data_IF_248885445683
#
_entry.id   IF_248885445683
#
_cell.length_a   1.000
_cell.length_b   1.000
_cell.length_c   1.000
_cell.angle_alpha   90.00
_cell.angle_beta   90.00
_cell.angle_gamma   90.00
#
_symmetry.space_group_name_H-M   'P 1'
#
loop_
_entity.id
_entity.type
_entity.pdbx_description
1 polymer ?
#
# COMPACT_ATOMS: atom_id res chain seq x y z
N UNK A 1 -0.08 -22.20 -8.13
CA UNK A 1 -0.03 -21.39 -7.01
C UNK A 1 -0.42 -19.72 -7.31
N UNK A 2 -1.31 -19.16 -7.44
CA UNK A 2 -1.31 -17.80 -8.08
C UNK A 2 -0.53 -16.75 -7.85
N UNK A 3 0.16 -16.86 -6.45
CA UNK A 3 1.11 -16.35 -6.25
C UNK A 3 2.41 -16.57 -6.99
N UNK A 4 2.71 -17.83 -7.36
CA UNK A 4 3.50 -17.94 -8.16
C UNK A 4 3.22 -18.90 -9.23
N UNK A 5 3.13 -17.93 -10.20
CA UNK A 5 2.49 -18.30 -11.87
C UNK A 5 3.88 -18.46 -12.37
N UNK A 6 3.86 -19.62 -13.07
CA UNK A 6 4.96 -20.09 -14.10
C UNK A 6 4.81 -18.97 -15.12
N UNK A 7 5.67 -18.51 -15.67
CA UNK A 7 6.29 -17.75 -17.16
C UNK A 7 5.98 -19.20 -18.22
N UNK A 8 5.13 -18.91 -19.16
CA UNK A 8 5.57 -19.32 -20.47
C UNK A 8 6.81 -19.42 -21.29
N UNK A 9 7.36 -19.97 -22.17
CA UNK A 9 8.37 -19.65 -22.90
C UNK A 9 8.19 -18.44 -23.65
N UNK A 10 7.16 -18.21 -24.29
CA UNK A 10 7.11 -17.23 -24.91
C UNK A 10 6.96 -15.40 -24.30
N UNK A 11 6.88 -15.62 -23.36
CA UNK A 11 6.36 -15.72 -21.93
C UNK A 11 7.89 -14.32 -21.53
N UNK A 12 8.62 -15.44 -21.54
CA UNK A 12 9.73 -15.40 -20.87
C UNK A 12 11.14 -14.93 -22.30
N UNK A 13 10.81 -15.32 -23.64
CA UNK A 13 11.58 -14.76 -24.15
C UNK A 13 11.59 -13.40 -24.80
N UNK A 14 9.85 -12.81 -24.48
CA UNK A 14 9.48 -11.34 -24.76
C UNK A 14 10.86 -10.56 -23.54
N UNK A 15 10.34 -11.20 -22.16
CA UNK A 15 10.95 -10.57 -21.18
C UNK A 15 12.75 -10.49 -21.68
N UNK A 16 13.58 -11.42 -21.90
CA UNK A 16 14.68 -11.75 -22.21
C UNK A 16 15.40 -10.04 -23.37
N UNK A 17 14.47 -9.91 -24.07
CA UNK A 17 14.39 -8.72 -24.94
C UNK A 17 15.18 -7.65 -24.16
N UNK A 18 14.36 -7.42 -22.74
CA UNK A 18 14.54 -6.27 -21.89
C UNK A 18 15.57 -6.48 -20.48
N UNK A 19 15.65 -7.36 -20.72
CA UNK A 19 16.91 -7.65 -19.42
C UNK A 19 17.95 -8.89 -19.85
N UNK A 20 18.89 -8.64 -18.28
CA UNK A 20 19.88 -9.22 -18.75
C UNK A 20 20.28 -10.57 -17.76
N UNK A 21 20.82 -11.48 -18.62
CA UNK A 21 20.87 -13.18 -17.79
C UNK A 21 22.34 -12.62 -17.38
N UNK A 22 22.13 -13.18 -15.62
CA UNK A 22 23.09 -12.74 -14.56
C UNK A 22 23.11 -14.60 -13.86
N UNK A 23 23.68 -15.33 -13.61
CA UNK A 23 24.26 -16.19 -12.71
C UNK A 23 25.46 -16.16 -11.73
N UNK A 24 24.78 -16.03 -10.67
CA UNK A 24 25.05 -16.53 -9.28
C UNK A 24 26.17 -17.39 -8.58
N UNK A 25 27.18 -17.61 -8.29
CA UNK A 25 28.44 -18.85 -8.18
C UNK A 25 28.06 -18.87 -6.62
N UNK A 26 27.37 -18.25 -5.82
CA UNK A 26 27.14 -18.39 -4.48
C UNK A 26 25.83 -17.40 -4.24
N UNK A 27 25.09 -18.17 -3.12
CA UNK A 27 24.18 -17.32 -2.45
C UNK A 27 24.50 -15.96 -2.41
N UNK A 28 23.51 -15.09 -3.14
CA UNK A 28 23.58 -13.71 -3.18
C UNK A 28 22.34 -13.01 -2.87
N UNK A 29 22.26 -11.88 -1.85
CA UNK A 29 21.26 -11.26 -1.27
C UNK A 29 21.31 -10.28 -3.44
N UNK A 30 20.08 -10.34 -3.12
CA UNK A 30 19.50 -9.89 -4.42
C UNK A 30 18.98 -8.34 -4.14
N UNK A 31 17.94 -8.26 -3.09
CA UNK A 31 17.90 -6.72 -2.43
C UNK A 31 17.05 -7.33 -1.09
N UNK A 32 16.89 -6.10 -0.13
CA UNK A 32 16.84 -5.98 1.38
C UNK A 32 15.76 -5.40 1.72
N UNK A 33 15.10 -5.12 2.98
CA UNK A 33 14.00 -4.46 2.94
C UNK A 33 14.33 -3.15 3.34
N UNK A 34 13.46 -2.65 3.09
CA UNK A 34 14.09 -0.60 2.99
C UNK A 34 14.41 -0.84 1.64
N UNK A 35 15.00 -1.62 0.28
CA UNK A 35 15.71 -0.89 -0.86
C UNK A 35 13.94 -0.42 -1.48
N UNK A 36 14.01 1.05 -1.86
CA UNK A 36 13.47 1.43 -3.00
C UNK A 36 13.90 0.97 -4.84
N UNK A 37 13.01 1.05 -5.46
CA UNK A 37 13.88 0.91 -7.07
C UNK A 37 14.75 -0.41 -6.75
N UNK A 38 14.06 -1.58 -6.52
CA UNK A 38 14.95 -2.52 -6.93
C UNK A 38 14.43 -3.52 -7.77
N UNK A 39 15.39 -4.60 -8.54
CA UNK A 39 15.21 -5.19 -9.64
C UNK A 39 14.62 -6.26 -9.81
N UNK A 40 13.83 -6.65 -10.90
CA UNK A 40 12.62 -7.62 -11.61
C UNK A 40 13.96 -9.12 -11.58
N UNK A 41 13.51 -10.11 -11.33
CA UNK A 41 14.04 -11.44 -11.21
C UNK A 41 13.32 -12.51 -12.25
N UNK A 42 13.33 -13.38 -12.73
CA UNK A 42 12.85 -14.54 -13.57
C UNK A 42 13.97 -15.54 -13.00
N UNK A 43 13.14 -16.52 -12.65
CA UNK A 43 13.96 -17.54 -12.23
C UNK A 43 14.22 -18.44 -13.30
N UNK A 44 15.79 -18.44 -13.70
CA UNK A 44 16.32 -19.48 -15.07
C UNK A 44 16.46 -20.73 -14.72
N UNK A 45 17.25 -20.80 -13.42
CA UNK A 45 18.13 -22.17 -13.12
C UNK A 45 18.21 -21.75 -11.65
N UNK A 46 18.05 -22.99 -10.43
CA UNK A 46 18.36 -22.44 -9.11
C UNK A 46 17.09 -22.22 -9.07
N UNK A 47 17.08 -21.04 -7.64
CA UNK A 47 16.20 -20.38 -6.91
C UNK A 47 15.84 -19.00 -6.40
N UNK A 48 15.14 -18.58 -5.72
CA UNK A 48 15.07 -17.52 -4.88
C UNK A 48 14.26 -17.75 -3.87
N UNK A 49 14.53 -17.29 -2.82
CA UNK A 49 13.75 -17.15 -1.14
C UNK A 49 13.47 -15.81 -1.10
N UNK A 50 12.52 -15.47 -0.81
CA UNK A 50 11.70 -14.70 0.25
C UNK A 50 12.20 -14.82 1.74
N UNK A 51 12.39 -13.87 2.20
CA UNK A 51 12.40 -13.87 3.92
C UNK A 51 11.73 -12.84 4.73
N UNK A 52 11.51 -13.38 5.73
CA UNK A 52 11.14 -11.59 6.94
C UNK A 52 12.18 -11.75 7.38
N UNK A 53 12.71 -9.94 6.74
CA UNK A 53 13.63 -9.82 7.36
C UNK A 53 14.11 -10.07 9.11
N UNK A 54 13.29 -9.85 10.13
CA UNK A 54 13.30 -9.92 11.18
C UNK A 54 13.38 -11.24 11.84
N UNK A 55 12.62 -12.78 11.25
CA UNK A 55 12.94 -13.59 12.05
C UNK A 55 13.03 -14.56 10.58
N UNK A 56 13.92 -14.09 9.71
CA UNK A 56 14.14 -14.74 8.55
C UNK A 56 13.76 -16.47 8.10
N UNK A 57 12.48 -16.47 8.70
CA UNK A 57 11.44 -17.12 8.19
C UNK A 57 11.36 -17.41 6.38
N UNK A 58 10.80 -18.15 5.85
CA UNK A 58 10.63 -18.44 4.53
C UNK A 58 9.31 -17.80 4.32
N UNK A 59 9.34 -16.98 3.49
CA UNK A 59 7.86 -16.42 3.06
C UNK A 59 7.39 -17.00 1.98
N UNK A 60 8.15 -17.44 0.93
CA UNK A 60 7.97 -17.85 -0.58
C UNK A 60 9.08 -18.53 -1.25
N UNK A 61 9.39 -19.44 -1.66
CA UNK A 61 10.83 -19.64 -3.00
C UNK A 61 10.20 -19.67 -4.36
N UNK A 62 11.01 -18.50 -4.70
CA UNK A 62 10.62 -18.79 -6.21
C UNK A 62 11.69 -19.71 -7.06
N UNK A 63 10.82 -20.64 -7.95
CA UNK A 63 11.67 -21.85 -8.61
C UNK A 63 11.60 -21.83 -10.27
N UNK A 64 12.28 -22.10 -10.83
CA UNK A 64 12.35 -22.33 -12.92
C UNK A 64 10.80 -21.32 -13.34
N UNK A 65 11.34 -20.23 -14.34
CA UNK A 65 10.09 -19.71 -14.36
C UNK A 65 8.97 -18.84 -13.99
N UNK A 66 9.19 -18.73 -12.60
CA UNK A 66 8.80 -18.03 -11.66
C UNK A 66 9.38 -16.97 -11.59
N UNK A 67 8.73 -16.08 -11.07
CA UNK A 67 9.62 -14.27 -10.75
C UNK A 67 9.15 -13.35 -9.49
N UNK A 68 10.12 -12.55 -8.83
CA UNK A 68 10.23 -11.96 -8.11
C UNK A 68 9.06 -11.02 -8.06
N UNK A 69 8.91 -9.45 -7.11
CA UNK A 69 8.43 -8.41 -7.12
C UNK A 69 6.80 -8.37 -6.42
N UNK A 70 6.47 -7.44 -6.11
CA UNK A 70 5.14 -6.98 -5.49
C UNK A 70 4.56 -5.84 -5.96
N UNK A 71 3.44 -5.02 -5.27
CA UNK A 71 2.95 -4.09 -5.71
C UNK A 71 3.78 -2.62 -5.59
N UNK A 72 4.84 -2.77 -4.50
CA UNK A 72 5.65 -1.79 -4.62
C UNK A 72 6.46 -1.13 -5.57
N UNK A 73 6.82 -2.35 -7.08
CA UNK A 73 7.37 -2.55 -7.96
C UNK A 73 6.70 -1.32 -9.11
N UNK A 74 5.19 -0.66 -9.18
CA UNK A 74 4.91 0.06 -9.53
C UNK A 74 4.75 1.38 -8.91
N UNK A 75 5.22 1.31 -7.53
CA UNK A 75 5.11 2.39 -6.88
C UNK A 75 6.14 2.91 -6.62
N UNK A 76 6.45 4.05 -5.69
CA UNK A 76 7.95 4.57 -4.56
C UNK A 76 7.75 3.55 -3.57
N UNK A 77 6.71 2.95 -3.16
CA UNK A 77 7.64 1.96 -1.80
C UNK A 77 8.65 1.21 -1.50
N UNK A 78 9.12 1.32 -0.68
CA UNK A 78 10.02 0.02 -0.56
C UNK A 78 9.84 -1.27 -0.17
N UNK A 79 10.39 -2.20 -0.79
CA UNK A 79 9.96 -3.68 -0.49
C UNK A 79 10.16 -4.01 1.25
N UNK A 80 9.27 -4.91 1.77
CA UNK A 80 9.38 -5.38 2.78
C UNK A 80 9.96 -6.02 3.42
N UNK A 81 10.56 -6.97 2.41
CA UNK A 81 11.10 -8.27 2.50
C UNK A 81 12.86 -8.17 2.12
N UNK A 82 13.32 -9.84 2.46
CA UNK A 82 14.45 -9.70 1.93
C UNK A 82 14.51 -11.04 1.14
N UNK A 83 15.42 -10.78 -0.52
CA UNK A 83 15.53 -12.17 -1.49
C UNK A 83 17.17 -12.55 -1.57
N UNK A 84 16.84 -13.42 -1.64
CA UNK A 84 18.27 -14.50 -1.57
C UNK A 84 18.22 -15.24 -3.06
N UNK A 85 19.19 -14.96 -3.81
CA UNK A 85 19.01 -15.84 -4.55
C UNK A 85 20.37 -17.26 -4.32
N UNK A 86 19.86 -18.55 -4.37
CA UNK A 86 20.65 -19.70 -3.84
C UNK A 86 22.03 -19.55 -4.72
N UNK A 87 22.75 -20.59 -3.90
CA UNK A 87 24.44 -21.19 -4.78
C UNK A 87 23.82 -21.46 -6.10
N UNK A 88 24.45 -21.36 -6.96
CA UNK A 88 24.35 -21.35 -8.45
C UNK A 88 23.04 -21.46 -9.34
N UNK A 89 22.40 -20.17 -8.93
CA UNK A 89 20.89 -19.44 -9.45
C UNK A 89 21.26 -18.60 -10.73
N UNK A 90 20.70 -19.50 -11.57
CA UNK A 90 20.84 -18.14 -13.23
C UNK A 90 19.55 -17.44 -13.11
N UNK A 91 19.55 -15.85 -13.54
CA UNK A 91 18.19 -15.38 -13.23
C UNK A 91 18.38 -14.36 -14.89
N UNK A 92 17.34 -14.00 -14.95
CA UNK A 92 17.07 -12.83 -16.14
C UNK A 92 16.56 -11.58 -15.28
N UNK A 93 17.35 -10.84 -15.10
CA UNK A 93 17.47 -9.40 -14.34
C UNK A 93 16.91 -8.15 -15.21
N UNK A 94 15.62 -7.45 -14.75
CA UNK A 94 15.14 -6.47 -15.40
C UNK A 94 14.90 -5.32 -14.48
N UNK A 95 15.42 -3.76 -14.85
CA UNK A 95 15.33 -2.81 -13.89
C UNK A 95 13.98 -2.26 -14.25
N UNK A 96 13.65 -1.70 -12.95
CA UNK A 96 12.47 -1.27 -12.37
C UNK A 96 11.36 -0.59 -13.84
N UNK A 97 12.58 1.00 -14.06
CA UNK A 97 11.41 1.54 -15.23
C UNK A 97 11.90 0.70 -16.39
N UNK A 98 12.54 -0.29 -16.77
CA UNK A 98 12.23 -0.91 -17.64
C UNK A 98 11.14 -2.05 -17.72
N UNK A 99 10.65 -2.54 -16.74
CA UNK A 99 9.49 -3.36 -16.30
C UNK A 99 8.34 -2.54 -16.43
N UNK A 100 8.12 -1.42 -15.73
CA UNK A 100 6.79 -0.43 -16.07
C UNK A 100 6.47 -0.27 -17.59
N UNK A 101 7.77 0.27 -18.13
CA UNK A 101 7.58 0.01 -19.72
C UNK A 101 6.74 -1.23 -20.72
N UNK A 102 7.61 -2.51 -19.70
CA UNK A 102 7.08 -3.94 -20.50
C UNK A 102 5.71 -3.81 -19.76
N UNK A 103 5.45 -3.51 -18.87
CA UNK A 103 3.77 -4.24 -18.18
C UNK A 103 3.20 -2.96 -18.91
N UNK A 104 3.54 -1.34 -19.15
CA UNK A 104 2.00 -0.81 -19.96
C UNK A 104 2.33 -1.50 -21.52
N UNK A 105 3.40 -2.05 -22.10
CA UNK A 105 3.20 -2.12 -23.54
C UNK A 105 2.84 -3.93 -24.27
N UNK A 106 2.99 -5.00 -22.99
CA UNK A 106 2.47 -6.46 -23.20
C UNK A 106 1.37 -6.94 -22.01
N UNK A 107 0.42 -6.79 -22.29
CA UNK A 107 -0.83 -7.22 -21.67
C UNK A 107 -0.87 -8.68 -21.09
N UNK A 108 -0.24 -9.69 -21.77
CA UNK A 108 -0.19 -10.90 -21.90
C UNK A 108 0.91 -11.19 -20.16
N UNK A 109 1.58 -10.22 -20.52
CA UNK A 109 3.11 -9.83 -19.62
C UNK A 109 2.64 -8.93 -17.96
N UNK A 110 2.01 -7.99 -18.03
CA UNK A 110 1.15 -7.81 -17.26
C UNK A 110 -0.21 -8.52 -16.73
N UNK A 111 -0.62 -8.66 -16.73
CA UNK A 111 -2.13 -9.85 -16.47
C UNK A 111 -1.38 -11.01 -15.48
N UNK A 112 -0.05 -11.60 -15.98
CA UNK A 112 0.03 -12.26 -14.97
C UNK A 112 0.98 -11.70 -13.71
N UNK A 113 1.65 -10.92 -14.23
CA UNK A 113 2.30 -9.91 -12.71
C UNK A 113 1.62 -9.34 -12.23
N UNK A 114 0.60 -8.86 -12.52
CA UNK A 114 -0.60 -8.33 -11.57
C UNK A 114 -1.19 -8.97 -10.45
N UNK A 115 -1.85 -9.74 -11.65
CA UNK A 115 -2.56 -11.16 -10.98
C UNK A 115 -1.63 -11.37 -9.70
N UNK A 116 -0.23 -11.59 -9.87
CA UNK A 116 0.48 -12.30 -8.76
C UNK A 116 0.99 -11.43 -7.84
N UNK A 117 1.35 -10.35 -7.75
CA UNK A 117 1.70 -8.66 -7.12
C UNK A 117 0.00 -8.30 -5.96
N UNK A 118 -0.75 -9.03 -6.79
CA UNK A 118 -2.20 -8.89 -5.97
C UNK A 118 -2.75 -10.13 -5.24
N UNK A 119 -1.88 -10.94 -5.57
CA UNK A 119 -2.22 -12.47 -4.90
C UNK A 119 -1.31 -12.69 -3.70
N UNK A 120 -0.12 -11.98 -3.91
CA UNK A 120 0.89 -11.59 -2.83
C UNK A 120 1.06 -10.84 -2.16
N UNK A 121 -0.04 -9.92 -2.42
CA UNK A 121 -0.21 -8.58 -1.04
C UNK A 121 -1.66 -9.46 -0.39
N UNK A 122 -2.38 -9.83 -0.66
CA UNK A 122 -3.42 -10.34 0.02
C UNK A 122 -2.51 -11.59 0.98
N UNK A 123 -1.78 -12.29 0.79
CA UNK A 123 -1.70 -13.67 1.34
C UNK A 123 -0.64 -12.87 2.68
N UNK A 124 0.03 -12.11 1.82
CA UNK A 124 1.15 -11.23 3.07
C UNK A 124 0.21 -10.63 3.66
N UNK A 125 -1.05 -10.01 3.99
CA UNK A 125 -1.40 -9.16 4.96
C UNK A 125 -2.39 -10.04 5.80
N UNK A 126 -2.94 -11.10 5.39
CA UNK A 126 -3.76 -12.35 6.05
C UNK A 126 -3.04 -13.87 6.71
N UNK A 127 -2.10 -13.90 6.08
CA UNK A 127 -1.66 -15.61 6.73
C UNK A 127 -0.30 -15.21 7.28
N UNK A 128 0.56 -13.52 6.80
CA UNK A 128 2.07 -13.78 7.60
C UNK A 128 1.90 -12.47 8.94
N UNK A 129 1.98 -12.54 10.10
CA UNK A 129 2.56 -11.63 10.94
C UNK A 129 3.78 -11.36 10.68
N UNK A 130 4.11 -10.08 11.09
CA UNK A 130 5.02 -9.10 10.36
C UNK A 130 4.98 -7.69 10.31
N UNK A 131 5.34 -7.23 9.65
CA UNK A 131 5.68 -5.81 9.05
C UNK A 131 5.98 -4.86 9.88
N UNK A 132 5.40 -3.87 9.85
CA UNK A 132 6.20 -2.81 11.20
C UNK A 132 4.99 -3.12 12.33
N UNK A 133 5.53 -3.19 13.38
CA UNK A 133 5.26 -3.06 14.63
C UNK A 133 4.44 -1.91 15.34
N UNK A 134 3.44 -2.00 15.33
CA UNK A 134 2.76 -0.83 16.55
C UNK A 134 2.09 -1.24 17.83
N UNK A 135 3.00 -0.83 18.59
CA UNK A 135 2.78 -1.61 20.07
C UNK A 135 1.72 0.15 21.26
N UNK A 136 0.67 -0.41 21.53
CA UNK A 136 0.01 0.46 21.95
C UNK A 136 -1.27 0.09 22.62
N UNK A 137 -2.00 0.33 23.45
CA UNK A 137 -3.67 0.39 24.00
C UNK A 137 -4.86 0.40 22.82
N UNK A 138 -5.50 -0.14 22.96
CA UNK A 138 -7.12 -0.23 21.77
C UNK A 138 -7.60 0.48 22.19
N UNK A 139 -7.34 1.09 23.87
CA UNK A 139 -8.24 2.41 24.16
C UNK A 139 -7.57 3.55 23.18
N UNK A 140 -6.53 3.88 22.87
CA UNK A 140 -6.04 4.76 22.45
C UNK A 140 -6.66 5.68 21.22
N UNK A 141 -7.19 6.59 20.87
CA UNK A 141 -7.50 6.96 19.38
C UNK A 141 -6.35 7.22 18.38
N UNK A 142 -4.90 7.29 18.89
CA UNK A 142 -3.75 7.11 17.76
C UNK A 142 -3.35 5.92 17.30
N UNK A 143 -3.51 5.31 18.38
CA UNK A 143 -3.49 3.82 18.29
C UNK A 143 -3.83 3.19 17.12
N UNK A 144 -5.42 3.06 17.43
CA UNK A 144 -6.18 3.38 16.10
C UNK A 144 -6.06 3.48 14.77
N UNK A 145 -6.00 5.05 15.07
CA UNK A 145 -5.52 5.80 13.62
C UNK A 145 -4.38 5.33 12.65
N UNK A 146 -3.70 5.13 13.43
CA UNK A 146 -2.27 4.78 12.94
C UNK A 146 -2.92 3.26 12.67
N UNK A 147 -2.89 1.99 13.19
CA UNK A 147 -3.56 1.15 12.79
C UNK A 147 -4.78 0.56 11.33
N UNK A 148 -5.51 2.06 12.06
CA UNK A 148 -6.87 2.62 10.20
C UNK A 148 -6.09 2.38 9.20
N UNK A 149 -5.56 3.63 9.48
CA UNK A 149 -4.39 4.03 8.17
C UNK A 149 -3.81 2.87 7.33
N UNK A 150 -2.64 2.34 8.28
CA UNK A 150 -2.21 0.88 7.78
C UNK A 150 -3.24 0.13 6.99
N UNK A 151 -4.90 -0.43 7.27
CA UNK A 151 -5.08 -1.66 7.03
C UNK A 151 -5.45 -1.32 5.76
N UNK A 152 -6.07 0.38 5.21
CA UNK A 152 -6.58 0.95 4.37
C UNK A 152 -5.17 1.38 3.36
N UNK A 153 -4.48 1.66 3.67
CA UNK A 153 -3.54 1.68 2.69
C UNK A 153 -2.74 0.37 2.60
N UNK A 154 -3.09 -0.75 3.22
CA UNK A 154 -2.48 -2.15 2.62
C UNK A 154 -1.51 -2.00 2.93
N UNK A 155 -0.72 -1.49 4.26
CA UNK A 155 0.59 -1.46 4.68
C UNK A 155 0.87 -2.66 5.74
N UNK A 156 2.01 -3.81 5.32
CA UNK A 156 1.94 -5.15 6.53
C UNK A 156 2.37 -4.62 7.65
N UNK A 157 1.82 -4.73 8.69
CA UNK A 157 1.83 -4.56 10.03
C UNK A 157 1.46 -5.41 11.00
N UNK A 158 2.15 -5.56 12.38
CA UNK A 158 1.55 -6.03 13.44
C UNK A 158 0.69 -5.02 14.57
N UNK A 159 0.45 -5.47 15.33
CA UNK A 159 -0.28 -4.84 16.37
C UNK A 159 0.31 -5.56 18.24
N UNK A 160 0.43 -4.81 18.60
CA UNK A 160 1.09 -5.32 20.10
C UNK A 160 0.22 -4.78 21.52
N UNK A 161 -0.56 -5.20 21.76
CA UNK A 161 -1.62 -4.78 22.66
C UNK A 161 -1.39 -4.77 23.91
N UNK A 162 -0.54 -3.22 24.71
CA UNK A 162 -0.19 -2.81 26.26
C UNK A 162 -1.64 -3.33 27.36
N UNK A 163 -2.88 -3.39 26.71
CA UNK A 163 -3.89 -3.73 27.51
C UNK A 163 -3.89 -5.09 28.31
N UNK A 164 -3.51 -5.97 27.11
CA UNK A 164 -3.67 -7.31 27.42
C UNK A 164 -2.60 -8.58 27.33
N UNK A 165 -1.51 -8.06 26.54
CA UNK A 165 -0.63 -8.39 26.48
C UNK A 165 0.93 -8.13 27.34
N UNK A 166 1.51 -9.26 28.47
CA UNK A 166 2.53 -9.46 29.42
C UNK A 166 4.11 -8.58 28.24
N UNK A 167 3.90 -9.64 26.89
CA UNK A 167 4.95 -9.32 26.27
C UNK A 167 4.77 -8.11 25.74
N UNK A 168 4.16 -7.19 25.11
CA UNK A 168 4.04 -6.29 25.05
C UNK A 168 4.66 -4.96 26.39
N UNK A 169 4.55 -5.52 27.68
CA UNK A 169 5.03 -4.44 28.73
C UNK A 169 6.07 -4.67 28.67
N UNK A 170 6.80 -6.45 29.04
CA UNK A 170 8.18 -6.50 28.88
C UNK A 170 8.85 -5.70 28.01
N UNK A 171 8.48 -5.85 26.45
CA UNK A 171 9.07 -5.10 25.43
C UNK A 171 9.56 -3.36 26.05
N UNK A 172 8.61 -3.02 26.29
CA UNK A 172 8.38 -1.45 26.34
C UNK A 172 9.42 -1.46 27.68
N UNK A 173 9.62 -2.55 28.69
CA UNK A 173 11.08 -2.01 29.97
C UNK A 173 12.45 -2.47 29.47
N UNK A 174 12.46 -2.90 28.29
CA UNK A 174 13.96 -3.62 27.52
C UNK A 174 14.00 -2.48 26.78
N UNK A 175 13.13 -1.81 26.42
CA UNK A 175 13.68 -0.37 25.53
C UNK A 175 13.27 1.00 26.12
N UNK A 176 13.32 0.85 27.88
CA UNK A 176 13.12 1.81 28.50
C UNK A 176 12.43 3.13 27.93
N UNK A 177 11.45 2.23 27.53
CA UNK A 177 9.79 3.06 26.71
C UNK A 177 8.90 3.02 28.38
N UNK A 178 8.19 4.43 28.46
CA UNK A 178 7.18 4.47 29.37
C UNK A 178 5.80 4.51 28.45
N UNK A 179 4.57 4.69 29.41
CA UNK A 179 3.06 4.66 28.92
C UNK A 179 2.73 5.26 27.83
N UNK A 180 3.45 6.77 28.76
CA UNK A 180 3.56 7.72 27.91
C UNK A 180 4.16 8.43 26.96
N UNK A 181 4.89 7.04 25.99
CA UNK A 181 5.29 7.05 24.95
C UNK A 181 4.32 6.60 23.81
N UNK A 182 3.69 6.16 23.87
CA UNK A 182 2.68 5.13 23.08
C UNK A 182 1.76 6.15 22.32
N UNK A 183 1.41 5.75 21.11
CA UNK A 183 1.93 4.58 20.73
C UNK A 183 3.39 4.51 19.98
N UNK A 184 3.75 3.31 20.27
CA UNK A 184 5.29 3.07 19.50
C UNK A 184 4.75 2.44 18.20
N UNK A 185 6.04 2.95 17.05
CA UNK A 185 5.94 2.31 16.23
C UNK A 185 7.55 1.65 16.11
N UNK A 186 7.91 0.54 15.82
CA UNK A 186 8.95 -0.22 15.19
C UNK A 186 8.92 -0.89 13.89
N UNK A 187 9.64 -0.16 13.10
CA UNK A 187 9.62 -0.20 11.54
C UNK A 187 10.68 -1.34 10.95
N UNK A 188 11.08 -1.60 10.02
CA UNK A 188 11.44 -3.28 9.25
C UNK A 188 13.07 -2.76 9.80
N UNK A 189 13.27 -1.82 9.87
CA UNK A 189 15.25 -1.63 10.13
C UNK A 189 15.47 -2.14 11.56
N UNK A 190 14.33 -1.36 12.74
CA UNK A 190 14.37 -1.64 14.09
C UNK A 190 14.34 -0.34 14.87
N UNK A 191 14.17 0.93 14.22
CA UNK A 191 13.91 2.02 14.48
C UNK A 191 12.58 2.18 15.63
N UNK A 192 12.97 3.09 16.19
CA UNK A 192 11.52 3.28 17.27
C UNK A 192 11.23 4.43 17.02
N UNK A 193 9.71 4.97 16.72
CA UNK A 193 9.43 6.06 16.88
C UNK A 193 8.05 6.43 17.67
N UNK A 194 8.30 7.16 18.71
CA UNK A 194 7.02 7.07 19.31
C UNK A 194 6.34 8.31 19.12
N UNK A 195 4.91 8.47 19.57
CA UNK A 195 3.75 9.19 19.26
C UNK A 195 3.39 9.90 17.77
N UNK A 196 4.20 8.50 16.34
CA UNK A 196 4.26 9.39 15.39
C UNK A 196 3.19 9.46 15.00
N UNK A 197 2.96 10.10 14.35
CA UNK A 197 1.87 10.88 13.07
C UNK A 197 1.54 9.97 11.78
N UNK A 198 0.36 10.58 11.65
CA UNK A 198 0.04 9.72 10.32
C UNK A 198 0.86 10.29 9.20
N UNK A 199 1.35 11.32 8.72
CA UNK A 199 2.30 12.02 8.23
C UNK A 199 3.31 11.17 8.10
N UNK A 200 4.08 10.88 9.60
CA UNK A 200 5.52 10.23 9.76
C UNK A 200 5.46 8.71 9.13
N UNK A 201 3.83 8.16 9.79
CA UNK A 201 3.81 6.72 8.73
C UNK A 201 3.77 6.72 8.16
N UNK A 202 2.67 7.69 6.57
CA UNK A 202 3.12 7.85 5.22
C UNK A 202 4.37 8.17 4.63
N UNK A 203 5.29 8.79 5.33
CA UNK A 203 6.13 8.88 4.33
C UNK A 203 7.68 7.60 4.82
N UNK A 204 7.39 7.53 5.90
CA UNK A 204 8.15 5.80 6.44
C UNK A 204 7.42 5.15 5.15
N UNK A 205 6.65 4.51 5.06
CA UNK A 205 6.03 3.54 3.81
C UNK A 205 5.91 3.88 2.85
N UNK A 206 6.28 5.01 2.06
CA UNK A 206 6.21 5.83 0.78
C UNK A 206 4.98 5.39 -0.11
N UNK A 207 3.79 5.99 1.74
CA UNK A 207 2.45 6.31 0.82
C UNK A 207 2.31 7.67 0.69
N UNK A 208 3.02 8.40 1.07
CA UNK A 208 3.25 10.29 0.57
C UNK A 208 4.46 10.36 -0.20
N UNK A 209 3.99 10.25 -1.37
CA UNK A 209 4.96 10.27 -2.38
C UNK A 209 5.22 12.13 -2.32
N UNK A 210 6.45 11.85 -2.55
CA UNK A 210 6.44 13.65 -2.86
C UNK A 210 6.30 13.86 -4.07
N UNK A 211 6.10 15.53 -4.51
CA UNK A 211 6.22 15.78 -5.86
C UNK A 211 7.29 16.82 -5.87
N UNK A 212 7.82 16.76 -7.15
CA UNK A 212 8.67 17.39 -7.98
C UNK A 212 7.98 18.54 -8.13
N UNK A 213 8.49 19.57 -8.47
CA UNK A 213 8.13 21.07 -8.41
C UNK A 213 7.58 20.91 -10.48
N UNK A 214 6.99 19.64 -10.49
CA UNK A 214 6.12 19.22 -11.73
C UNK A 214 5.48 20.21 -12.04
N UNK A 215 4.97 20.19 -13.70
CA UNK A 215 3.25 20.54 -14.23
C UNK A 215 2.47 19.66 -14.84
N UNK A 216 1.78 18.45 -13.99
CA UNK A 216 1.02 18.28 -14.24
C UNK A 216 0.13 18.12 -15.45
N UNK A 217 -0.37 17.05 -16.37
CA UNK A 217 -1.64 17.62 -16.72
C UNK A 217 -2.69 17.53 -16.50
N UNK A 218 -3.17 16.27 -15.34
CA UNK A 218 -3.81 16.35 -14.76
C UNK A 218 -3.56 16.35 -13.59
N UNK A 219 -4.46 16.87 -12.16
CA UNK A 219 -4.83 16.28 -10.91
C UNK A 219 -6.00 16.05 -10.67
N UNK A 220 -5.97 14.71 -9.83
CA UNK A 220 -7.16 14.50 -8.99
C UNK A 220 -7.44 14.12 -7.87
N UNK A 221 -8.10 15.17 -7.04
CA UNK A 221 -8.82 15.85 -5.87
C UNK A 221 -9.94 14.58 -5.36
N UNK A 222 -9.22 13.23 -4.75
CA UNK A 222 -9.95 11.91 -3.91
C UNK A 222 -9.26 11.00 -4.27
N UNK A 223 -9.43 9.72 -4.03
CA UNK A 223 -9.25 8.27 -4.74
C UNK A 223 -9.80 7.03 -4.04
N UNK A 224 -11.93 7.71 -4.33
CA UNK A 224 -12.54 7.39 -4.25
C UNK A 224 -12.93 6.72 -5.76
N UNK A 225 -13.81 6.15 -5.37
CA UNK A 225 -14.21 5.44 -6.58
C UNK A 225 -14.14 6.33 -8.25
N UNK A 226 -14.85 7.35 -7.93
CA UNK A 226 -14.51 7.97 -9.62
C UNK A 226 -13.54 9.44 -9.41
N UNK A 227 -12.09 9.61 -8.48
CA UNK A 227 -10.76 9.86 -8.72
C UNK A 227 -9.85 8.30 -9.46
N UNK A 228 -10.18 7.91 -9.00
CA UNK A 228 -9.31 5.94 -8.98
C UNK A 228 -9.65 5.98 -10.87
N UNK A 229 -11.06 6.04 -10.74
CA UNK A 229 -11.74 5.74 -12.13
C UNK A 229 -10.67 7.35 -13.41
N UNK A 230 -10.95 7.97 -12.88
CA UNK A 230 -10.58 9.50 -13.53
C UNK A 230 -8.99 9.06 -13.47
N UNK A 231 -8.70 8.89 -12.64
CA UNK A 231 -6.61 8.73 -12.48
C UNK A 231 -6.33 7.37 -13.88
N UNK A 232 -7.25 6.28 -13.82
CA UNK A 232 -6.82 5.34 -14.84
C UNK A 232 -7.23 5.69 -16.00
N UNK A 233 -7.95 6.33 -16.20
CA UNK A 233 -8.33 6.83 -17.40
C UNK A 233 -7.52 8.00 -18.35
N UNK A 234 -6.92 8.92 -17.31
CA UNK A 234 -6.32 10.05 -17.64
C UNK A 234 -4.81 9.35 -17.86
N UNK A 235 -4.33 8.23 -17.25
CA UNK A 235 -3.01 8.04 -17.15
C UNK A 235 -2.81 7.47 -18.54
N UNK A 236 -3.69 6.18 -18.52
CA UNK A 236 -3.82 5.31 -19.96
C UNK A 236 -3.61 6.16 -21.17
N UNK A 237 -3.99 7.30 -21.31
CA UNK A 237 -4.04 8.25 -22.39
C UNK A 237 -2.34 8.75 -22.49
N UNK A 238 -1.58 8.54 -21.32
CA UNK A 238 -0.18 8.89 -21.40
C UNK A 238 -0.26 10.41 -21.06
N UNK A 239 -0.78 11.04 -20.39
CA UNK A 239 -1.08 12.09 -19.28
C UNK A 239 -0.22 11.92 -18.10
N UNK A 240 0.33 13.07 -17.50
CA UNK A 240 1.30 12.74 -16.50
C UNK A 240 -0.41 13.57 -15.27
N UNK A 241 -0.54 12.12 -14.53
CA UNK A 241 -1.67 12.36 -13.84
C UNK A 241 -0.98 12.37 -12.37
N UNK A 242 -1.56 12.81 -11.82
CA UNK A 242 -0.78 13.62 -9.66
C UNK A 242 -2.67 12.85 -9.30
N UNK A 243 -2.90 11.98 -8.32
CA UNK A 243 -3.94 11.92 -6.92
C UNK A 243 -3.58 11.74 -5.66
N UNK A 244 -4.32 12.53 -5.07
CA UNK A 244 -4.29 13.02 -4.00
C UNK A 244 -5.55 12.87 -3.16
N UNK A 245 -5.27 12.01 -1.57
CA UNK A 245 -6.62 11.37 -0.94
C UNK A 245 -5.83 11.86 0.65
N UNK A 246 -6.99 12.59 1.36
CA UNK A 246 -6.76 12.59 2.40
C UNK A 246 -6.77 11.58 3.79
N UNK A 247 -6.74 10.62 3.14
CA UNK A 247 -6.74 9.69 3.94
C UNK A 247 -6.37 7.73 3.12
N UNK A 248 -6.42 7.45 2.56
CA UNK A 248 -6.84 6.36 1.47
C UNK A 248 -7.53 5.91 0.35
N UNK A 249 -7.08 4.92 -0.64
CA UNK A 249 -7.96 4.62 -1.77
C UNK A 249 -9.19 3.69 -1.46
N UNK A 250 -9.77 4.11 -2.41
CA UNK A 250 -11.92 3.99 -1.96
C UNK A 250 -12.61 4.69 -1.80
N UNK A 251 -12.62 5.46 -1.03
CA UNK A 251 -13.47 6.61 -0.83
C UNK A 251 -14.29 6.07 0.25
N UNK A 252 -15.59 6.33 0.49
CA UNK A 252 -16.69 5.81 0.75
C UNK A 252 -16.96 4.16 0.43
N UNK A 253 -16.33 4.05 -1.04
CA UNK A 253 -17.04 2.71 -1.29
C UNK A 253 -15.78 1.46 -0.83
N UNK A 254 -14.51 2.01 -0.20
CA UNK A 254 -13.30 1.05 0.67
C UNK A 254 -13.86 0.47 1.58
N UNK A 255 -15.13 0.82 2.20
CA UNK A 255 -16.10 0.97 3.73
C UNK A 255 -16.72 -0.67 3.57
N UNK A 256 -17.41 -1.07 2.26
CA UNK A 256 -17.98 -1.74 1.88
C UNK A 256 -17.85 -3.25 2.06
N UNK A 257 -18.24 -4.03 2.94
CA UNK A 257 -17.77 -5.64 2.80
C UNK A 257 -17.95 -6.05 1.27
N UNK A 258 -19.46 -6.04 0.72
CA UNK A 258 -19.17 -6.22 -0.84
C UNK A 258 -20.11 -5.28 -1.61
N UNK A 259 -20.03 -5.32 -2.68
CA UNK A 259 -20.57 -4.26 -3.12
C UNK A 259 -21.11 -5.17 -4.31
N UNK A 260 -22.20 -5.79 -4.35
CA UNK A 260 -23.42 -6.44 -5.51
C UNK A 260 -23.82 -5.88 -6.85
N UNK A 261 -23.73 -4.28 -6.88
CA UNK A 261 -23.95 -3.82 -8.04
C UNK A 261 -23.35 -2.80 -8.63
N UNK A 262 -22.28 -3.38 -8.72
CA UNK A 262 -21.01 -2.87 -9.54
C UNK A 262 -20.85 -3.93 -10.88
N UNK A 263 -21.09 -2.88 -11.80
CA UNK A 263 -20.73 -3.91 -13.40
C UNK A 263 -19.53 -4.48 -13.26
N UNK A 264 -19.33 -5.68 -14.31
CA UNK A 264 -18.61 -6.81 -14.59
C UNK A 264 -17.90 -7.50 -13.40
N UNK A 265 -18.52 -7.16 -12.08
CA UNK A 265 -18.82 -8.26 -11.38
C UNK A 265 -19.90 -8.89 -10.79
N UNK A 266 -20.30 -10.11 -11.32
CA UNK A 266 -22.20 -10.93 -11.62
C UNK A 266 -21.76 -11.00 -9.84
N UNK A 267 -20.45 -11.78 -8.81
CA UNK A 267 -20.65 -12.00 -7.92
C UNK A 267 -20.68 -11.31 -6.80
N UNK A 268 -20.77 -9.89 -7.24
CA UNK A 268 -20.19 -8.86 -6.35
C UNK A 268 -18.49 -8.12 -6.24
N UNK A 269 -17.94 -7.90 -5.74
CA UNK A 269 -16.47 -7.68 -5.01
C UNK A 269 -16.35 -6.67 -3.92
N UNK A 270 -15.16 -6.74 -2.98
CA UNK A 270 -15.39 -5.73 -1.71
C UNK A 270 -15.28 -4.52 -2.29
N UNK A 271 -15.51 -3.64 -1.44
CA UNK A 271 -15.09 -2.44 -1.24
C UNK A 271 -13.63 -1.66 -1.57
N UNK A 272 -12.61 -2.90 -0.62
CA UNK A 272 -11.35 -2.27 -0.80
C UNK A 272 -10.66 -3.16 -1.71
N UNK A 273 -11.00 -4.35 -2.44
CA UNK A 273 -10.36 -5.18 -3.37
C UNK A 273 -10.55 -4.12 -4.54
N UNK A 274 -11.91 -3.34 -4.70
CA UNK A 274 -12.28 -2.71 -6.09
C UNK A 274 -11.31 -1.54 -5.96
N UNK A 275 -11.25 -1.17 -5.15
CA UNK A 275 -9.95 0.40 -4.70
C UNK A 275 -8.21 -0.27 -4.65
N UNK A 276 -8.27 -1.18 -4.81
CA UNK A 276 -7.01 -2.13 -4.85
C UNK A 276 -6.48 -2.09 -6.15
N UNK A 277 -7.41 -2.36 -6.54
CA UNK A 277 -6.95 -2.94 -7.73
C UNK A 277 -7.06 -1.84 -8.85
N UNK A 278 -8.13 -0.58 -8.94
CA UNK A 278 -8.30 0.73 -9.34
C UNK A 278 -7.02 1.36 -9.04
N UNK A 279 -6.43 1.52 -7.70
CA UNK A 279 -5.39 1.98 -7.59
C UNK A 279 -3.87 1.03 -8.14
N UNK A 280 -4.05 0.10 -7.99
CA UNK A 280 -2.64 -0.92 -8.90
C UNK A 280 -2.43 -0.58 -10.55
N UNK A 281 -4.07 -0.68 -11.01
CA UNK A 281 -4.30 -0.32 -12.59
C UNK A 281 -3.61 1.43 -12.71
N UNK A 282 -3.96 2.54 -11.71
CA UNK A 282 -3.80 3.68 -12.09
C UNK A 282 -1.68 3.97 -11.81
N UNK A 283 -1.43 3.36 -11.28
CA UNK A 283 0.18 3.20 -10.66
C UNK A 283 0.52 2.44 -12.19
N UNK A 284 0.16 1.30 -12.90
CA UNK A 284 0.51 0.58 -13.66
C UNK A 284 0.52 1.71 -14.98
N UNK A 285 -0.18 2.72 -15.07
CA UNK A 285 -0.10 3.73 -16.07
C UNK A 285 0.63 4.78 -16.06
N UNK A 286 1.43 4.82 -15.00
CA UNK A 286 2.43 5.91 -13.97
C UNK A 286 1.92 7.04 -12.97
N UNK A 287 0.59 7.14 -12.89
CA UNK A 287 -0.50 7.62 -11.93
C UNK A 287 0.54 7.27 -10.79
N UNK A 288 0.50 9.07 -10.36
CA UNK A 288 1.24 9.40 -9.10
C UNK A 288 0.41 9.56 -7.67
N UNK A 289 0.23 8.68 -6.76
CA UNK A 289 -0.60 8.37 -6.14
C UNK A 289 -0.57 8.72 -4.65
N UNK A 290 -0.36 10.11 -3.77
CA UNK A 290 0.11 10.14 -2.50
C UNK A 290 -1.08 10.80 -1.38
N UNK A 291 -0.42 9.90 -0.51
CA UNK A 291 -1.70 10.25 0.74
C UNK A 291 -0.87 10.20 1.85
N UNK A 292 -1.55 10.41 2.67
CA UNK A 292 -2.57 11.70 3.26
C UNK A 292 -2.07 13.11 2.94
N UNK A 293 -2.78 13.58 1.91
CA UNK A 293 -2.68 14.74 1.71
C UNK A 293 -4.26 15.37 1.21
N UNK A 294 -4.60 16.74 1.79
CA UNK A 294 -5.73 16.94 2.16
C UNK A 294 -5.43 18.27 0.88
N UNK A 295 -6.91 18.62 0.33
CA UNK A 295 -6.58 19.87 -0.51
C UNK A 295 -7.26 20.76 0.37
N UNK A 296 -6.43 22.32 0.53
CA UNK A 296 -7.01 23.43 1.37
C UNK A 296 -7.28 23.95 0.52
N UNK A 297 -6.86 24.62 -0.64
CA UNK A 297 -6.89 25.65 -1.15
C UNK A 297 -6.60 25.58 -2.79
N UNK A 298 -7.20 26.17 -3.59
CA UNK A 298 -7.40 25.63 -5.29
C UNK A 298 -7.23 27.51 -5.57
N UNK A 299 -5.63 27.29 -6.71
CA UNK A 299 -5.87 28.52 -7.64
C UNK A 299 -5.40 28.81 -9.11
N UNK A 300 -5.98 29.54 -9.73
CA UNK A 300 -5.91 29.67 -11.02
C UNK A 300 -5.25 31.05 -11.87
N UNK A 301 -4.00 30.61 -12.20
CA UNK A 301 -3.28 32.00 -12.70
C UNK A 301 -3.42 32.35 -14.02
N UNK A 302 -4.27 31.64 -14.65
CA UNK A 302 -4.86 32.03 -15.91
C UNK A 302 -3.81 30.73 -17.16
N UNK A 303 -3.12 30.44 -15.86
CA UNK A 303 -2.51 29.04 -17.42
C UNK A 303 -2.52 27.64 -16.78
N UNK A 304 -2.30 27.69 -15.39
CA UNK A 304 -2.44 26.32 -14.19
C UNK A 304 -3.12 26.62 -13.14
N UNK A 305 -3.37 25.49 -12.23
CA UNK A 305 -3.87 25.38 -11.38
C UNK A 305 -2.89 24.98 -10.59
N UNK A 306 -2.44 25.53 -9.11
CA UNK A 306 -1.92 25.54 -7.62
C UNK A 306 -2.74 25.28 -6.91
N UNK A 307 -2.52 23.91 -6.29
CA UNK A 307 -4.04 23.47 -5.07
C UNK A 307 -2.41 23.38 -4.16
N UNK A 308 -2.88 23.96 -2.87
CA UNK A 308 -2.16 24.36 -1.94
C UNK A 308 -2.78 23.22 -0.38
N UNK A 309 -2.06 21.79 -0.47
CA UNK A 309 -2.13 20.30 0.60
C UNK A 309 -1.63 21.10 1.92
N UNK A 310 -2.44 20.41 2.88
CA UNK A 310 -2.53 20.58 4.05
C UNK A 310 -1.15 20.50 4.49
N UNK A 311 0.19 20.39 3.93
CA UNK A 311 1.12 20.42 4.42
C UNK A 311 2.34 21.19 3.82
N UNK A 312 1.25 22.43 3.48
CA UNK A 312 2.09 23.53 2.58
C UNK A 312 2.76 23.31 1.50
N UNK A 313 3.09 21.90 0.88
CA UNK A 313 2.97 21.56 -0.59
C UNK A 313 2.01 22.17 -1.28
N UNK A 314 2.59 22.68 -2.63
CA UNK A 314 1.52 23.45 -3.64
C UNK A 314 2.13 22.06 -4.97
N UNK A 315 0.96 21.42 -5.23
CA UNK A 315 0.91 20.80 -6.63
C UNK A 315 -0.09 21.68 -7.78
N UNK A 316 1.15 21.90 -9.02
CA UNK A 316 0.61 22.27 -10.37
C UNK A 316 0.03 21.36 -11.46
N UNK A 317 -0.94 22.05 -11.92
CA UNK A 317 -1.65 21.19 -13.12
C UNK A 317 -2.44 22.18 -13.91
N UNK A 318 -2.25 21.60 -15.26
CA UNK A 318 -2.92 21.99 -16.32
C UNK A 318 -4.75 21.68 -15.90
N UNK A 319 -5.04 20.61 -15.66
CA UNK A 319 -6.36 20.31 -15.23
C UNK A 319 -6.63 19.94 -13.99
N UNK A 320 -7.74 19.96 -13.11
CA UNK A 320 -8.26 19.23 -12.21
C UNK A 320 -9.13 18.53 -11.93
N UNK A 321 -9.63 17.87 -11.92
CA UNK A 321 -10.64 16.89 -11.75
C UNK A 321 -11.38 16.20 -10.18
N UNK A 322 -11.96 17.38 -9.37
CA UNK A 322 -12.94 17.15 -8.18
C UNK A 322 -13.87 15.47 -8.11
N UNK A 323 -13.27 15.31 -7.37
CA UNK A 323 -13.79 13.56 -6.95
C UNK A 323 -13.84 13.67 -5.40
N UNK A 324 -14.02 14.38 -4.52
CA UNK A 324 -13.83 14.72 -2.99
C UNK A 324 -14.76 13.85 -2.19
N UNK A 325 -15.93 13.77 -3.01
CA UNK A 325 -17.21 12.87 -2.21
C UNK A 325 -17.58 13.61 -1.32
N UNK A 326 -18.19 13.37 -0.74
CA UNK A 326 -19.06 13.61 0.94
C UNK A 326 -18.81 12.73 2.31
N UNK A 327 -19.07 13.69 3.05
CA UNK A 327 -19.02 13.26 4.52
C UNK A 327 -20.30 12.38 4.74
N UNK A 328 -20.46 11.63 5.79
CA UNK A 328 -21.62 11.29 6.79
C UNK A 328 -21.86 12.05 7.79
N UNK A 329 -23.06 12.61 7.95
CA UNK A 329 -23.56 13.66 9.25
C UNK A 329 -23.32 12.72 10.28
N UNK A 330 -22.39 13.81 11.47
CA UNK A 330 -22.24 13.48 12.78
C UNK A 330 -23.66 13.38 13.72
N UNK A 331 -23.57 12.54 15.04
CA UNK A 331 -24.44 12.76 15.49
C UNK A 331 -24.04 14.10 16.23
N UNK A 332 -25.35 14.75 16.56
CA UNK A 332 -25.34 16.25 17.70
C UNK A 332 -25.57 16.03 18.50
N UNK A 333 -24.48 15.27 18.96
CA UNK A 333 -24.26 14.97 20.43
C UNK A 333 -22.50 15.79 21.09
N UNK A 334 -22.82 16.66 22.34
CA UNK A 334 -21.89 16.89 22.70
C UNK A 334 -20.51 15.83 23.09
N UNK A 335 -18.81 15.65 22.93
CA UNK A 335 -18.23 14.74 22.81
C UNK A 335 -17.86 13.60 22.04
N UNK A 336 -18.44 13.37 21.16
CA UNK A 336 -19.13 12.41 20.03
C UNK A 336 -17.49 12.06 19.76
N UNK A 337 -16.52 13.30 19.42
CA UNK A 337 -15.38 13.15 18.75
C UNK A 337 -14.50 12.16 19.85
N UNK A 338 -14.49 12.56 21.18
CA UNK A 338 -13.65 11.62 22.14
C UNK A 338 -14.08 10.16 22.00
N UNK A 339 -14.91 9.87 21.35
CA UNK A 339 -15.80 8.35 21.21
C UNK A 339 -15.35 7.94 19.52
N UNK A 340 -15.19 8.65 18.90
CA UNK A 340 -14.42 8.44 17.39
C UNK A 340 -13.84 7.16 17.57
N UNK A 341 -13.55 6.57 16.73
CA UNK A 341 -12.48 5.37 16.59
C UNK A 341 -12.66 4.68 17.74
N UNK A 342 -13.09 4.71 18.95
CA UNK A 342 -13.24 4.05 20.46
C UNK A 342 -14.37 3.77 21.22
N UNK A 343 -15.28 3.34 20.64
CA UNK A 343 -16.52 3.19 20.49
C UNK A 343 -17.95 3.55 19.82
N UNK A 344 -17.35 4.65 19.09
CA UNK A 344 -17.89 5.57 18.19
C UNK A 344 -17.48 5.14 16.76
N UNK A 345 -18.27 4.54 15.63
CA UNK A 345 -17.69 4.20 14.43
C UNK A 345 -19.02 4.60 13.40
N UNK A 346 -18.49 5.00 12.11
CA UNK A 346 -19.34 5.34 11.10
C UNK A 346 -19.19 4.61 9.61
N UNK A 347 -18.49 2.90 10.50
CA UNK A 347 -18.37 2.42 8.93
C UNK A 347 -18.48 0.67 9.96
N UNK A 348 -18.71 -0.15 9.50
CA UNK A 348 -18.16 -1.32 9.95
C UNK A 348 -17.26 -1.88 9.41
N UNK A 349 -15.61 -1.93 9.47
CA UNK A 349 -14.72 -2.41 8.57
C UNK A 349 -14.36 -3.53 10.00
N UNK A 350 -13.24 -4.30 9.26
CA UNK A 350 -12.92 -5.65 9.72
C UNK A 350 -12.41 -5.51 10.93
N UNK A 351 -12.16 -4.43 11.50
CA UNK A 351 -11.13 -3.81 12.76
C UNK A 351 -12.21 -3.48 13.29
N UNK A 352 -13.25 -2.92 13.13
CA UNK A 352 -14.51 -2.48 13.63
C UNK A 352 -15.05 -3.51 14.86
N UNK A 353 -15.33 -4.35 13.47
CA UNK A 353 -15.89 -5.74 14.09
C UNK A 353 -15.42 -6.54 14.92
N UNK A 354 -14.14 -6.83 14.85
CA UNK A 354 -13.37 -7.60 15.60
C UNK A 354 -13.23 -6.74 17.16
N UNK A 355 -13.65 -5.20 17.24
CA UNK A 355 -13.18 -4.77 18.40
C UNK A 355 -14.41 -4.97 18.93
N UNK A 356 -15.73 -4.90 18.48
CA UNK A 356 -17.10 -4.67 18.75
C UNK A 356 -17.46 -6.80 19.27
N UNK A 357 -16.56 -7.68 19.23
CA UNK A 357 -17.12 -8.98 19.32
C UNK A 357 -17.34 -9.39 20.87
N UNK A 358 -18.59 -9.94 20.57
CA UNK A 358 -19.19 -10.06 21.91
C UNK A 358 -19.79 -8.82 22.55
N UNK A 359 -19.25 -7.49 22.22
CA UNK A 359 -20.25 -6.50 22.91
C UNK A 359 -21.77 -6.04 22.70
N UNK A 360 -22.09 -5.47 23.33
CA UNK A 360 -23.31 -4.50 23.13
C UNK A 360 -23.06 -3.59 22.00
N UNK A 361 -23.62 -3.92 20.85
CA UNK A 361 -23.68 -2.39 19.84
C UNK A 361 -25.11 -2.38 19.61
N UNK A 362 -25.08 -0.75 19.33
CA UNK A 362 -25.99 0.29 18.64
C UNK A 362 -26.16 0.60 17.30
N UNK A 363 -26.94 0.51 16.72
CA UNK A 363 -26.91 1.27 15.55
C UNK A 363 -27.96 2.28 15.37
N UNK A 364 -27.38 3.47 14.85
CA UNK A 364 -28.16 4.45 14.86
C UNK A 364 -28.26 5.19 13.51
N UNK A 365 -29.99 4.83 12.80
CA UNK A 365 -30.00 4.86 11.34
C UNK A 365 -31.29 6.41 11.02
#
# INVERSE_FOLDING_TARGET
DPRFPVLTQTQINTLKEFGTIITYQKETQLFKVGDSDYDFYVVLQGEICIKDPMNKEIMGTHQINEFTGDNSMLSNRSIPFDAVAAKNTTVLKIEPKVLKDVISKHSGISDVLLGAFLHRQEVMLKEFSGGIKVIGSERSKETYDLRDFMEKNHIWHSFLNTDTSLKAKELLQSFNLAEEDLPILLNMSGEIYKKPTITELAKLTGVLVGFEDELYDVLVVGAGPAGLAASVYAASEGLTVVTIDGNAPGGQAGKSSKIENYLGFPTGISGNDLANKAYMQAQKFGCNISIPRKAVKLEYNGEFFTLCASNDKNIRAKSVIAATGAEYRRLPLENTEKFEGNGVFYSATGMNASSCKNELVGVVG
#
